data_IF_971454497250
#
_entry.id   IF_971454497250
#
_cell.length_a   1.000
_cell.length_b   1.000
_cell.length_c   1.000
_cell.angle_alpha   90.00
_cell.angle_beta   90.00
_cell.angle_gamma   90.00
#
_symmetry.space_group_name_H-M   'P 1'
#
loop_
_entity.id
_entity.type
_entity.pdbx_description
1 polymer ?
#
# COMPACT_ATOMS: atom_id res chain seq x y z
N UNK A 1 0.03 7.09 18.41
CA UNK A 1 -0.14 6.59 16.92
C UNK A 1 -0.89 5.60 16.83
N UNK A 2 -2.02 5.93 15.81
CA UNK A 2 -3.15 4.78 15.84
C UNK A 2 -2.63 3.61 15.02
N UNK A 3 -3.53 2.61 14.38
CA UNK A 3 -3.21 1.37 13.72
C UNK A 3 -3.18 1.94 11.97
N UNK A 4 -3.88 2.92 11.63
CA UNK A 4 -4.28 4.09 10.49
C UNK A 4 -2.96 4.81 9.85
N UNK A 5 -2.39 5.88 11.45
CA UNK A 5 -1.27 6.68 10.39
C UNK A 5 -0.10 5.84 11.00
N UNK A 6 0.21 4.61 11.69
CA UNK A 6 1.30 3.71 11.16
C UNK A 6 0.45 3.16 9.35
N UNK A 7 -0.07 2.66 9.19
CA UNK A 7 -0.61 2.48 7.92
C UNK A 7 -0.15 3.53 6.58
N UNK A 8 -0.59 4.71 6.98
CA UNK A 8 -0.88 5.92 6.48
C UNK A 8 0.87 5.80 6.34
N UNK A 9 1.85 6.25 7.15
CA UNK A 9 3.03 6.38 7.17
C UNK A 9 3.81 5.60 6.45
N UNK A 10 3.56 4.29 6.55
CA UNK A 10 4.17 3.18 5.98
C UNK A 10 4.00 3.46 4.62
N UNK A 11 2.72 3.54 3.85
CA UNK A 11 2.30 4.10 2.41
C UNK A 11 3.24 5.48 1.97
N UNK A 12 3.33 5.99 2.52
CA UNK A 12 4.35 6.89 1.85
C UNK A 12 5.58 6.79 2.04
N UNK A 13 5.94 6.26 2.57
CA UNK A 13 7.51 5.69 3.05
C UNK A 13 7.91 4.98 2.11
N UNK A 14 7.10 3.96 0.99
CA UNK A 14 6.80 3.29 0.28
C UNK A 14 6.58 3.77 -1.26
N UNK A 15 6.15 4.55 -1.44
CA UNK A 15 4.92 4.95 -2.50
C UNK A 15 5.72 4.89 -3.81
N UNK A 16 6.86 5.22 -3.84
CA UNK A 16 7.50 5.27 -5.32
C UNK A 16 7.99 3.74 -5.23
N UNK A 17 8.40 2.84 -4.31
CA UNK A 17 8.63 1.14 -4.31
C UNK A 17 7.52 0.67 -4.98
N UNK A 18 6.34 0.81 -4.58
CA UNK A 18 4.98 0.36 -4.91
C UNK A 18 4.67 1.02 -6.32
N UNK A 19 4.59 1.86 -6.67
CA UNK A 19 4.58 2.64 -8.40
C UNK A 19 6.15 2.13 -9.19
N UNK A 20 6.97 1.54 -8.63
CA UNK A 20 7.68 0.94 -9.82
C UNK A 20 7.75 -0.18 -9.95
N UNK A 21 7.11 -0.95 -8.77
CA UNK A 21 6.70 -2.79 -8.76
C UNK A 21 5.78 -2.43 -9.98
N UNK A 22 4.31 -1.67 -9.68
CA UNK A 22 3.41 -1.45 -10.53
C UNK A 22 3.47 -1.23 -12.12
N UNK A 23 4.19 -0.21 -12.36
CA UNK A 23 4.74 -0.50 -13.74
C UNK A 23 5.37 -1.41 -14.06
N UNK A 24 6.42 -1.83 -13.28
CA UNK A 24 6.83 -3.24 -14.18
C UNK A 24 6.12 -4.19 -14.69
N UNK A 25 5.03 -4.09 -14.22
CA UNK A 25 3.98 -5.02 -14.21
C UNK A 25 3.32 -4.47 -15.94
N UNK A 26 2.90 -3.25 -15.78
CA UNK A 26 2.08 -2.62 -16.37
C UNK A 26 2.37 -1.93 -17.52
N UNK A 27 3.31 -1.26 -17.32
CA UNK A 27 4.17 -0.92 -18.23
C UNK A 27 3.49 0.50 -19.20
N UNK A 28 2.84 1.21 -18.46
CA UNK A 28 2.19 2.07 -18.57
C UNK A 28 1.63 2.74 -17.46
N UNK A 29 2.00 4.22 -17.45
CA UNK A 29 1.53 5.31 -15.97
C UNK A 29 0.49 5.34 -15.46
N UNK A 30 -0.30 5.87 -16.41
CA UNK A 30 -2.07 5.41 -15.31
C UNK A 30 -2.19 4.06 -14.93
N UNK A 31 -1.82 2.98 -15.59
CA UNK A 31 -2.18 1.77 -15.26
C UNK A 31 -1.44 1.59 -13.77
N UNK A 32 -0.43 2.15 -14.10
CA UNK A 32 0.43 1.52 -12.51
C UNK A 32 -0.22 2.67 -11.74
N UNK A 33 -0.37 3.94 -11.76
CA UNK A 33 -0.89 4.73 -10.47
C UNK A 33 -2.02 4.00 -10.40
N UNK A 34 -3.16 3.60 -10.96
CA UNK A 34 -4.46 3.04 -10.59
C UNK A 34 -4.32 1.99 -9.71
N UNK A 35 -3.60 0.87 -10.36
CA UNK A 35 -2.84 -0.23 -9.57
C UNK A 35 -3.08 0.24 -8.31
N UNK A 36 -1.68 1.45 -8.07
CA UNK A 36 -1.00 1.85 -6.47
C UNK A 36 -2.08 2.22 -5.77
N UNK A 37 -2.97 3.18 -5.91
CA UNK A 37 -4.22 3.55 -5.71
C UNK A 37 -4.83 3.02 -5.23
N UNK A 38 -5.54 1.54 -6.25
CA UNK A 38 -6.33 0.79 -5.86
C UNK A 38 -6.09 -0.16 -4.58
N UNK A 39 -4.31 -0.55 -4.40
CA UNK A 39 -3.92 -1.29 -3.67
C UNK A 39 -4.21 -0.26 -2.23
N UNK A 40 -3.97 1.13 -2.10
CA UNK A 40 -3.73 1.87 -1.04
C UNK A 40 -5.40 1.97 -0.34
N UNK A 41 -6.39 2.07 -1.07
CA UNK A 41 -7.64 2.15 -0.88
C UNK A 41 -8.06 1.10 -0.28
N UNK A 42 -7.80 -0.26 -0.72
CA UNK A 42 -8.68 -1.63 -0.18
C UNK A 42 -7.33 -1.79 1.35
N UNK A 43 -5.81 -1.35 1.30
CA UNK A 43 -5.15 -1.26 2.20
C UNK A 43 -6.10 -0.50 3.55
N UNK A 44 -6.41 1.09 3.85
CA UNK A 44 -7.47 2.15 4.20
C UNK A 44 -8.45 1.37 4.64
N UNK A 45 -9.07 0.22 3.96
CA UNK A 45 -10.05 -0.49 4.34
C UNK A 45 -10.52 -1.33 4.90
N UNK A 46 -9.80 -2.11 4.89
CA UNK A 46 -9.18 -3.24 5.69
C UNK A 46 -8.76 -2.90 7.05
N UNK A 47 -7.47 -1.58 7.40
CA UNK A 47 -6.46 -1.60 8.37
C UNK A 47 -7.50 -2.20 10.02
N UNK A 48 -8.36 -2.72 9.82
CA UNK A 48 -8.91 -2.79 11.14
C UNK A 48 -8.95 -4.43 11.30
N UNK A 49 -8.42 -5.03 9.77
CA UNK A 49 -7.89 -6.42 9.88
C UNK A 49 -6.79 -6.76 10.21
N UNK A 50 -5.74 -5.51 10.80
CA UNK A 50 -4.13 -6.01 11.16
C UNK A 50 -4.07 -5.71 12.31
N UNK A 51 -4.21 -7.10 12.50
CA UNK A 51 -4.05 -7.94 14.14
C UNK A 51 -2.35 -7.26 14.45
N UNK A 52 -1.53 -6.81 14.08
CA UNK A 52 0.10 -6.65 14.56
C UNK A 52 0.36 -5.47 13.73
N UNK A 53 0.80 -4.18 14.42
CA UNK A 53 1.40 -3.07 13.54
C UNK A 53 3.09 -3.41 12.67
N UNK A 54 3.53 -4.46 13.59
CA UNK A 54 4.34 -4.97 13.09
C UNK A 54 4.82 -5.67 11.69
N UNK A 55 4.24 -6.22 11.25
CA UNK A 55 3.35 -6.88 10.31
C UNK A 55 2.81 -6.54 9.10
N UNK A 56 2.69 -5.25 9.30
CA UNK A 56 2.50 -4.68 7.72
C UNK A 56 3.01 -4.43 7.14
N UNK A 57 4.10 -4.82 6.48
CA UNK A 57 4.72 -5.27 5.32
C UNK A 57 3.82 -6.13 4.36
N UNK A 58 4.05 -7.33 5.71
CA UNK A 58 3.79 -8.56 4.55
C UNK A 58 1.79 -8.40 4.78
N UNK A 59 1.48 -7.71 5.57
CA UNK A 59 -0.32 -7.96 5.51
C UNK A 59 -0.59 -6.99 4.06
N UNK A 60 0.13 -6.02 4.14
CA UNK A 60 0.29 -5.10 2.49
C UNK A 60 0.31 -5.72 1.55
N UNK A 61 0.81 -6.86 1.18
CA UNK A 61 1.25 -7.37 0.21
C UNK A 61 -0.16 -8.58 0.15
N UNK A 62 -0.73 -9.23 0.54
CA UNK A 62 -2.13 -9.74 0.88
C UNK A 62 -3.12 -9.65 0.35
#
# INVERSE_FOLDING_TARGET
MNKYDKCVQYILDNQMHFYRIAYCYVKNEHDAQDVVQNTIIKALENITSLRCIGAIRTWFYR
#
